data_IF_175354305999
#
_entry.id   IF_175354305999
#
_cell.length_a   1.000
_cell.length_b   1.000
_cell.length_c   1.000
_cell.angle_alpha   90.00
_cell.angle_beta   90.00
_cell.angle_gamma   90.00
#
_symmetry.space_group_name_H-M   'P 1'
#
loop_
_entity.id
_entity.type
_entity.pdbx_description
1 polymer ?
#
# COMPACT_ATOMS: atom_id res chain seq x y z
N UNK A 1 -14.48 -82.66 5.71
CA UNK A 1 -15.76 -82.97 6.25
C UNK A 1 -16.03 -81.92 7.77
N UNK A 2 -16.33 -80.67 7.84
CA UNK A 2 -17.41 -80.05 8.91
C UNK A 2 -17.47 -78.59 8.25
N UNK A 3 -18.41 -78.08 7.95
CA UNK A 3 -19.48 -76.74 7.99
C UNK A 3 -19.67 -76.35 8.96
N UNK A 4 -18.79 -75.07 9.70
CA UNK A 4 -19.19 -74.32 10.30
C UNK A 4 -20.19 -73.87 10.35
N UNK A 5 -21.65 -73.40 10.77
CA UNK A 5 -22.94 -72.72 10.66
C UNK A 5 -22.17 -71.37 11.10
N UNK A 6 -22.54 -70.10 9.91
CA UNK A 6 -22.69 -68.60 10.51
C UNK A 6 -23.82 -68.53 11.05
N UNK A 7 -23.69 -67.95 12.37
CA UNK A 7 -25.17 -67.27 13.23
C UNK A 7 -25.48 -66.04 12.34
N UNK A 8 -26.54 -66.43 11.88
CA UNK A 8 -27.12 -64.46 11.55
C UNK A 8 -27.16 -63.52 13.20
N UNK A 9 -27.05 -62.76 13.04
CA UNK A 9 -27.87 -61.51 13.81
C UNK A 9 -28.70 -60.86 13.61
N UNK A 10 -29.56 -60.58 14.42
CA UNK A 10 -31.01 -60.14 13.86
C UNK A 10 -30.15 -57.82 13.66
N UNK A 11 -31.27 -58.04 12.57
CA UNK A 11 -31.25 -56.55 12.42
C UNK A 11 -32.42 -55.51 13.39
N UNK A 12 -31.88 -54.48 14.13
CA UNK A 12 -32.63 -53.59 14.84
C UNK A 12 -33.87 -53.15 13.89
N UNK A 13 -34.49 -53.08 14.31
CA UNK A 13 -36.58 -52.36 13.90
C UNK A 13 -35.79 -50.60 13.87
N UNK A 14 -36.79 -50.04 13.00
CA UNK A 14 -36.86 -49.33 13.02
C UNK A 14 -37.72 -48.09 14.10
N UNK A 15 -37.08 -47.36 14.51
CA UNK A 15 -37.39 -46.58 15.94
C UNK A 15 -37.62 -45.31 15.48
N UNK A 16 -39.25 -45.12 15.36
CA UNK A 16 -40.04 -43.74 15.32
C UNK A 16 -39.67 -42.48 16.01
N UNK A 17 -38.43 -41.72 16.12
CA UNK A 17 -38.45 -40.59 16.69
C UNK A 17 -39.49 -39.50 16.16
N UNK A 18 -40.27 -38.83 16.83
CA UNK A 18 -41.00 -37.85 16.68
C UNK A 18 -40.01 -36.34 16.51
N UNK A 19 -40.37 -35.84 15.05
CA UNK A 19 -39.58 -34.44 14.87
C UNK A 19 -39.92 -33.21 15.80
N UNK A 20 -38.42 -33.51 16.42
CA UNK A 20 -38.34 -31.75 16.81
C UNK A 20 -37.76 -30.99 15.76
N UNK A 21 -38.34 -29.75 15.77
CA UNK A 21 -38.25 -29.01 14.46
C UNK A 21 -36.54 -28.61 14.43
N UNK A 22 -35.51 -28.22 13.37
CA UNK A 22 -34.33 -27.74 13.85
C UNK A 22 -34.68 -26.19 13.71
N UNK A 23 -34.36 -25.78 14.97
CA UNK A 23 -34.10 -24.33 15.55
C UNK A 23 -33.25 -23.80 14.65
N UNK A 24 -33.44 -22.91 13.85
CA UNK A 24 -32.80 -21.86 12.49
C UNK A 24 -31.75 -20.90 14.00
N UNK A 25 -30.12 -21.95 13.76
CA UNK A 25 -29.14 -21.40 14.82
C UNK A 25 -27.92 -21.06 13.67
N UNK A 26 -28.04 -20.44 12.86
CA UNK A 26 -27.32 -20.49 11.26
C UNK A 26 -26.60 -19.26 10.41
N UNK A 27 -27.15 -18.37 11.51
CA UNK A 27 -26.57 -16.75 10.85
C UNK A 27 -25.56 -16.85 11.60
N UNK A 28 -25.34 -16.70 13.21
CA UNK A 28 -23.81 -16.04 13.60
C UNK A 28 -22.65 -16.52 13.43
N UNK A 29 -23.02 -18.01 13.40
CA UNK A 29 -21.54 -18.92 13.31
C UNK A 29 -21.20 -18.86 12.10
N UNK A 30 -21.32 -18.68 10.97
CA UNK A 30 -20.45 -18.59 9.68
C UNK A 30 -19.83 -17.37 10.27
N UNK A 31 -20.24 -16.07 10.57
CA UNK A 31 -19.64 -14.48 10.64
C UNK A 31 -18.47 -14.76 11.37
N UNK A 32 -18.30 -15.71 12.17
CA UNK A 32 -17.51 -16.01 13.49
C UNK A 32 -16.27 -17.16 12.61
N UNK A 33 -16.87 -17.78 11.80
CA UNK A 33 -15.79 -19.03 11.62
C UNK A 33 -14.75 -17.95 10.21
N UNK A 34 -15.79 -17.40 9.76
CA UNK A 34 -15.52 -16.27 8.61
C UNK A 34 -13.97 -15.44 9.21
N UNK A 35 -14.69 -14.83 10.25
CA UNK A 35 -13.21 -14.08 11.08
C UNK A 35 -12.07 -14.83 11.60
N UNK A 36 -12.23 -15.73 11.94
CA UNK A 36 -11.46 -16.54 12.36
C UNK A 36 -10.66 -17.48 11.33
N UNK A 37 -10.92 -17.82 10.28
CA UNK A 37 -10.05 -18.29 9.00
C UNK A 37 -9.67 -17.05 7.99
N UNK A 38 -10.07 -15.96 8.69
CA UNK A 38 -9.25 -14.12 8.77
C UNK A 38 -8.28 -14.05 8.91
N UNK A 39 -8.02 -14.11 10.04
CA UNK A 39 -7.18 -14.18 11.54
C UNK A 39 -5.69 -15.18 11.30
N UNK A 40 -6.23 -16.42 10.93
CA UNK A 40 -5.42 -17.88 10.77
C UNK A 40 -4.47 -17.25 9.51
N UNK A 41 -5.19 -16.69 8.21
CA UNK A 41 -4.48 -16.18 6.82
C UNK A 41 -3.25 -15.43 6.94
N UNK A 42 -4.01 -14.23 8.03
CA UNK A 42 -2.90 -13.54 8.46
C UNK A 42 -1.96 -13.59 8.74
N UNK A 43 -1.93 -14.20 10.03
CA UNK A 43 -0.98 -15.21 11.07
C UNK A 43 -0.16 -15.59 9.99
N UNK A 44 -0.33 -16.61 8.96
CA UNK A 44 0.47 -16.98 7.97
C UNK A 44 1.06 -16.56 6.89
N UNK A 45 0.61 -15.51 6.62
CA UNK A 45 1.12 -14.55 5.97
C UNK A 45 2.15 -13.55 6.35
N UNK A 46 1.60 -12.92 8.17
CA UNK A 46 2.90 -12.87 8.51
C UNK A 46 3.90 -13.25 8.87
N UNK A 47 4.12 -14.00 8.98
CA UNK A 47 4.81 -15.58 9.41
C UNK A 47 5.84 -15.50 8.49
N UNK A 48 5.72 -16.03 7.20
CA UNK A 48 6.21 -15.80 6.13
C UNK A 48 7.10 -13.83 6.22
N UNK A 49 6.38 -13.12 6.12
CA UNK A 49 7.00 -11.96 5.84
C UNK A 49 8.21 -11.68 6.76
N UNK A 50 8.03 -12.56 8.23
CA UNK A 50 8.97 -11.93 9.22
C UNK A 50 9.86 -13.06 8.82
N UNK A 51 10.12 -14.24 8.14
CA UNK A 51 10.81 -15.13 7.94
C UNK A 51 11.80 -14.67 7.09
N UNK A 52 11.10 -14.12 5.92
CA UNK A 52 12.17 -13.78 4.77
C UNK A 52 13.07 -12.17 5.05
N UNK A 53 14.15 -12.73 5.56
CA UNK A 53 15.16 -11.33 6.13
C UNK A 53 15.65 -10.31 4.93
N UNK A 54 15.30 -10.45 3.73
CA UNK A 54 14.83 -9.13 2.02
C UNK A 54 14.12 -8.39 2.97
N UNK A 55 13.01 -8.71 3.14
CA UNK A 55 12.11 -7.81 3.50
C UNK A 55 12.33 -6.63 4.73
N UNK A 56 13.08 -7.20 5.38
CA UNK A 56 13.06 -6.51 6.62
C UNK A 56 13.82 -5.01 6.51
N UNK A 57 15.17 -5.98 5.21
CA UNK A 57 16.14 -5.08 4.74
C UNK A 57 15.42 -3.84 3.80
N UNK A 58 14.78 -4.06 3.09
CA UNK A 58 14.21 -3.55 1.86
C UNK A 58 13.25 -2.25 2.61
N UNK A 59 12.25 -2.64 3.73
CA UNK A 59 11.87 -1.97 4.39
C UNK A 59 12.70 -0.25 4.62
N UNK A 60 13.52 -1.38 5.96
CA UNK A 60 15.01 -0.57 6.67
C UNK A 60 15.48 0.80 4.98
N UNK A 61 15.61 0.16 3.75
CA UNK A 61 16.40 1.05 3.07
C UNK A 61 14.88 1.78 2.27
N UNK A 62 14.10 1.45 2.46
CA UNK A 62 13.03 2.39 2.05
C UNK A 62 13.04 3.75 2.78
N UNK A 63 12.89 3.42 4.18
CA UNK A 63 12.84 4.11 5.18
C UNK A 63 14.24 5.25 4.93
N UNK A 64 15.38 4.92 5.37
CA UNK A 64 16.54 5.55 5.12
C UNK A 64 16.69 6.21 3.94
N UNK A 65 16.24 5.71 2.46
CA UNK A 65 16.49 6.43 1.07
C UNK A 65 15.81 7.47 1.62
N UNK A 66 14.23 7.67 1.82
CA UNK A 66 13.20 8.37 1.92
C UNK A 66 13.95 9.66 2.97
N UNK A 67 14.41 9.43 3.90
CA UNK A 67 15.14 9.86 5.02
C UNK A 67 16.40 10.93 4.53
N UNK A 68 16.77 10.14 3.48
CA UNK A 68 18.49 10.51 3.29
C UNK A 68 18.37 11.60 2.02
N UNK A 69 17.26 11.38 1.17
CA UNK A 69 16.89 11.89 0.39
C UNK A 69 16.00 13.10 0.69
N UNK A 70 15.53 13.57 1.26
CA UNK A 70 15.00 14.72 2.44
C UNK A 70 15.79 15.30 2.95
N UNK A 71 16.46 14.85 3.83
CA UNK A 71 17.51 15.95 4.43
C UNK A 71 18.86 16.53 3.47
N UNK A 72 18.82 15.80 2.58
CA UNK A 72 19.83 15.70 0.89
C UNK A 72 19.31 16.87 1.07
N UNK A 73 17.90 17.08 0.08
CA UNK A 73 17.04 18.22 -0.26
C UNK A 73 17.23 19.65 0.59
N UNK A 74 16.90 18.93 2.07
CA UNK A 74 16.96 20.36 3.02
C UNK A 74 18.42 20.98 2.87
N UNK A 75 19.32 20.45 2.79
CA UNK A 75 20.73 20.90 3.18
C UNK A 75 21.11 21.28 2.29
N UNK A 76 20.31 21.11 0.84
CA UNK A 76 20.81 21.53 -0.32
C UNK A 76 20.39 22.96 -0.53
N UNK A 77 19.30 23.27 -0.16
CA UNK A 77 18.36 23.86 0.03
C UNK A 77 18.62 25.72 0.82
N UNK A 78 18.79 26.80 -0.05
CA UNK A 78 19.06 27.59 1.25
C UNK A 78 18.29 28.79 0.75
N UNK A 79 17.85 29.52 1.81
CA UNK A 79 16.78 30.90 1.86
C UNK A 79 17.71 31.71 1.78
N UNK A 80 17.64 32.74 0.87
CA UNK A 80 18.28 34.40 0.76
C UNK A 80 17.20 35.56 1.81
N UNK A 81 17.95 36.71 1.51
CA UNK A 81 17.13 37.74 2.46
C UNK A 81 16.20 38.17 1.24
N UNK A 82 16.45 37.98 -0.13
CA UNK A 82 15.48 38.33 -0.96
C UNK A 82 13.93 37.38 -0.75
N UNK A 83 13.92 36.82 -0.13
CA UNK A 83 12.61 36.09 0.03
C UNK A 83 12.99 34.56 -0.14
N UNK A 84 12.02 33.61 0.22
CA UNK A 84 11.87 32.40 -0.12
C UNK A 84 10.63 31.91 -0.96
N UNK A 85 10.28 31.04 -1.78
CA UNK A 85 9.11 30.70 -2.29
C UNK A 85 8.90 29.36 -2.39
N UNK A 86 9.69 28.65 -1.46
CA UNK A 86 9.86 27.35 -1.13
C UNK A 86 8.71 26.60 0.10
N UNK A 87 8.62 25.70 0.01
CA UNK A 87 7.26 24.78 0.78
C UNK A 87 8.54 23.72 1.49
N UNK A 88 8.65 24.03 3.45
CA UNK A 88 9.69 23.61 3.99
C UNK A 88 9.32 22.41 3.90
N UNK A 89 7.69 21.98 3.99
CA UNK A 89 7.36 20.43 4.67
C UNK A 89 7.23 19.80 3.21
N UNK A 90 7.38 20.24 1.89
CA UNK A 90 6.99 19.17 0.53
C UNK A 90 8.75 19.57 0.57
N UNK A 91 9.55 20.08 1.01
CA UNK A 91 11.21 20.05 0.71
C UNK A 91 11.07 18.64 1.32
N UNK A 92 11.97 18.74 2.84
CA UNK A 92 11.73 17.55 3.60
C UNK A 92 11.08 15.79 3.16
N UNK A 93 9.86 16.24 2.65
CA UNK A 93 9.16 14.88 1.98
C UNK A 93 9.28 14.65 0.50
N UNK A 94 10.29 15.44 -0.10
CA UNK A 94 10.85 15.29 -1.50
C UNK A 94 11.06 13.32 -1.20
N UNK A 95 11.76 12.75 -0.40
CA UNK A 95 12.57 11.72 -0.08
C UNK A 95 11.55 10.75 -0.69
N UNK A 96 10.41 11.05 -0.48
CA UNK A 96 8.67 10.19 -0.61
C UNK A 96 9.04 9.91 -1.78
N UNK A 97 9.01 10.50 -2.57
CA UNK A 97 9.14 10.48 -4.38
C UNK A 97 10.23 9.07 -4.79
N UNK A 98 11.26 9.35 -4.26
CA UNK A 98 12.26 8.17 -4.04
C UNK A 98 11.91 6.63 -3.50
N UNK A 99 11.81 6.79 -2.11
CA UNK A 99 10.99 5.78 -1.32
C UNK A 99 9.98 5.27 -1.71
N UNK A 100 8.87 5.77 -2.53
CA UNK A 100 7.76 4.96 -3.17
C UNK A 100 8.49 4.12 -4.16
N UNK A 101 9.46 3.93 -5.01
CA UNK A 101 9.99 3.26 -5.93
C UNK A 101 10.13 1.80 -4.89
N UNK A 102 10.53 2.17 -4.04
CA UNK A 102 11.10 0.63 -3.10
C UNK A 102 10.31 0.13 -2.58
N UNK A 103 9.19 1.47 -2.16
CA UNK A 103 7.84 0.49 -1.73
C UNK A 103 6.95 -0.19 -2.53
N UNK A 104 7.01 0.46 -3.76
CA UNK A 104 6.36 -0.51 -4.94
C UNK A 104 7.19 -1.84 -5.34
N UNK A 105 8.04 -2.11 -5.58
CA UNK A 105 8.91 -2.76 -5.35
C UNK A 105 9.01 -4.16 -4.47
N UNK A 106 9.14 -3.54 -3.22
CA UNK A 106 8.04 -4.82 -2.13
C UNK A 106 6.83 -4.85 -2.31
N UNK A 107 6.00 -4.11 -2.62
CA UNK A 107 4.83 -4.54 -2.89
C UNK A 107 4.53 -5.89 -3.74
N UNK A 108 4.98 -5.87 -5.10
CA UNK A 108 5.68 -6.57 -5.99
C UNK A 108 5.95 -8.29 -5.70
N UNK A 109 6.98 -7.88 -5.05
CA UNK A 109 7.62 -8.91 -4.49
C UNK A 109 7.03 -9.73 -3.77
N UNK A 110 5.77 -8.83 -2.83
CA UNK A 110 5.27 -9.74 -2.28
C UNK A 110 4.50 -10.99 -2.73
N UNK A 111 3.87 -10.41 -3.57
CA UNK A 111 2.74 -11.58 -4.83
C UNK A 111 3.55 -12.46 -5.76
N UNK A 112 5.15 -11.76 -6.27
CA UNK A 112 5.17 -12.23 -7.40
C UNK A 112 6.69 -13.66 -7.16
N UNK A 113 6.51 -13.47 -5.69
CA UNK A 113 7.72 -14.59 -4.83
C UNK A 113 6.29 -15.77 -4.77
N UNK A 114 5.31 -15.63 -4.89
CA UNK A 114 4.65 -17.07 -4.67
C UNK A 114 3.78 -17.53 -5.84
N UNK A 115 4.02 -16.74 -7.00
CA UNK A 115 3.84 -17.32 -8.31
C UNK A 115 5.22 -17.96 -9.05
N UNK A 116 6.49 -17.19 -8.84
CA UNK A 116 7.78 -18.22 -9.27
C UNK A 116 7.72 -19.30 -8.49
N UNK A 117 7.76 -19.32 -6.96
CA UNK A 117 7.33 -20.54 -6.36
C UNK A 117 6.44 -21.82 -6.37
N UNK A 118 5.57 -21.54 -7.04
CA UNK A 118 4.41 -21.96 -6.93
C UNK A 118 3.64 -22.34 -5.76
N UNK A 119 3.90 -21.68 -5.06
CA UNK A 119 2.89 -21.45 -3.44
C UNK A 119 1.26 -21.42 -3.66
N UNK A 120 1.48 -20.36 -4.69
CA UNK A 120 -0.24 -19.58 -4.99
C UNK A 120 -1.18 -20.75 -5.03
N UNK A 121 -0.45 -22.05 -5.69
CA UNK A 121 -1.29 -22.95 -5.62
C UNK A 121 -1.94 -23.33 -4.55
N UNK A 122 -0.75 -24.05 -3.61
CA UNK A 122 -0.96 -24.68 -1.97
C UNK A 122 -1.97 -23.17 -0.83
N UNK A 123 -1.74 -22.29 -1.59
CA UNK A 123 -2.48 -21.22 -0.50
C UNK A 123 -3.76 -21.12 -0.91
N UNK A 124 -4.42 -21.41 -2.23
CA UNK A 124 -5.30 -21.06 -3.41
C UNK A 124 -6.45 -22.84 -2.65
N UNK A 125 -5.73 -23.78 -2.41
CA UNK A 125 -6.21 -25.21 -2.30
C UNK A 125 -6.99 -25.15 -0.47
N UNK A 126 -6.17 -24.29 -0.01
CA UNK A 126 -6.12 -23.82 1.53
C UNK A 126 -7.37 -23.37 1.49
N UNK A 127 -7.50 -21.91 0.92
CA UNK A 127 -8.49 -21.29 0.93
C UNK A 127 -9.40 -20.82 0.10
N UNK A 128 -10.63 -21.44 -0.11
CA UNK A 128 -11.39 -21.86 -1.59
C UNK A 128 -11.86 -20.38 -1.67
N UNK A 129 -12.05 -19.38 -0.67
CA UNK A 129 -12.38 -17.65 -1.04
C UNK A 129 -10.96 -16.98 -1.54
N UNK A 130 -10.66 -16.91 -2.86
CA UNK A 130 -9.81 -16.28 -3.13
C UNK A 130 -9.34 -14.84 -2.84
N UNK A 131 -10.40 -14.04 -3.18
CA UNK A 131 -10.23 -12.93 -2.44
C UNK A 131 -10.17 -12.29 -1.26
N UNK A 132 -10.02 -13.35 -0.17
CA UNK A 132 -9.67 -13.22 1.29
C UNK A 132 -8.15 -12.94 1.46
N UNK A 133 -7.61 -13.94 0.34
CA UNK A 133 -5.87 -13.86 0.13
C UNK A 133 -5.42 -12.15 -0.41
N UNK A 134 -6.41 -12.22 -1.37
CA UNK A 134 -5.49 -10.92 -1.93
C UNK A 134 -5.83 -9.36 -0.78
N UNK A 135 -7.32 -9.42 -0.17
CA UNK A 135 -7.21 -9.11 1.22
C UNK A 135 -6.32 -9.20 2.15
N UNK A 136 -5.85 -10.01 2.85
CA UNK A 136 -5.19 -10.31 3.58
C UNK A 136 -3.64 -9.72 2.78
N UNK A 137 -3.28 -10.12 1.88
CA UNK A 137 -1.79 -9.44 1.24
C UNK A 137 -1.89 -8.20 1.54
N UNK A 138 -3.10 -7.33 0.79
CA UNK A 138 -3.09 -6.04 0.74
C UNK A 138 -2.97 -4.88 2.08
N UNK A 139 -4.13 -5.97 3.29
CA UNK A 139 -3.96 -5.36 4.60
C UNK A 139 -2.17 -5.64 5.48
N UNK A 140 -1.49 -6.90 5.03
CA UNK A 140 -0.20 -7.05 5.63
C UNK A 140 0.56 -5.82 5.08
N UNK A 141 0.84 -5.94 3.75
CA UNK A 141 1.62 -4.96 2.86
C UNK A 141 1.27 -3.57 3.22
N UNK A 142 -0.10 -2.84 3.35
CA UNK A 142 -0.29 -1.86 3.73
C UNK A 142 -0.09 -1.00 5.15
N UNK A 143 -0.60 -1.97 6.00
CA UNK A 143 0.28 -2.36 7.44
C UNK A 143 1.93 -2.15 7.67
N UNK A 144 2.56 -2.77 6.76
CA UNK A 144 4.08 -2.69 6.69
C UNK A 144 4.68 -1.26 6.43
N UNK A 145 3.90 -1.06 5.28
CA UNK A 145 4.09 0.43 4.53
C UNK A 145 3.47 1.48 5.07
N UNK A 146 2.27 1.42 6.14
CA UNK A 146 1.89 2.41 6.66
C UNK A 146 3.05 2.65 8.22
N UNK A 147 3.32 1.36 9.05
CA UNK A 147 4.28 1.64 9.76
C UNK A 147 5.75 2.16 9.55
N UNK A 148 6.50 1.64 8.62
CA UNK A 148 7.32 2.01 7.97
C UNK A 148 7.43 3.94 7.27
N UNK A 149 6.33 3.72 6.83
CA UNK A 149 5.74 5.05 5.98
C UNK A 149 6.06 5.93 6.96
N UNK A 150 5.48 5.67 8.05
CA UNK A 150 5.20 6.75 9.36
C UNK A 150 6.33 6.90 10.09
N UNK A 151 7.34 6.17 10.13
CA UNK A 151 8.68 6.16 10.29
C UNK A 151 9.66 7.03 9.80
N UNK A 152 9.85 6.60 8.16
CA UNK A 152 10.40 7.52 7.31
C UNK A 152 9.68 8.79 7.31
N UNK A 153 8.61 9.44 7.29
CA UNK A 153 7.92 10.78 7.10
C UNK A 153 8.48 11.31 8.48
N UNK A 154 8.06 10.56 9.41
CA UNK A 154 8.21 11.10 11.04
C UNK A 154 10.40 11.40 10.60
N UNK A 155 10.85 10.88 10.38
CA UNK A 155 12.27 11.01 10.31
C UNK A 155 12.84 12.15 9.16
N UNK A 156 11.61 12.52 8.35
CA UNK A 156 12.01 13.35 7.51
C UNK A 156 11.53 14.33 7.75
N UNK A 157 10.38 14.51 8.46
CA UNK A 157 10.08 15.95 9.45
C UNK A 157 10.74 15.89 10.55
N UNK A 158 11.82 15.40 11.00
CA UNK A 158 12.84 15.58 12.14
C UNK A 158 13.68 16.46 11.62
N UNK A 159 14.42 15.53 10.67
CA UNK A 159 15.78 16.10 9.95
C UNK A 159 15.47 17.10 9.18
N UNK A 160 13.99 17.77 8.94
CA UNK A 160 13.84 19.06 8.16
C UNK A 160 13.89 20.57 9.47
N UNK A 161 13.13 19.99 10.40
CA UNK A 161 13.23 21.00 11.60
C UNK A 161 14.62 20.86 12.07
N UNK A 162 15.57 19.95 11.88
CA UNK A 162 17.02 20.45 12.08
C UNK A 162 17.80 21.23 11.50
N UNK A 163 17.61 21.10 10.01
CA UNK A 163 18.34 21.31 9.05
C UNK A 163 18.12 22.65 8.58
N UNK A 164 16.96 22.70 8.23
CA UNK A 164 15.92 23.70 7.72
C UNK A 164 16.40 25.46 8.36
N UNK A 165 16.49 25.35 9.17
CA UNK A 165 17.11 26.72 10.30
C UNK A 165 18.13 27.10 10.18
N UNK A 166 18.92 25.87 10.25
CA UNK A 166 21.16 26.65 9.72
C UNK A 166 20.76 27.16 7.95
N UNK A 167 19.86 26.75 7.45
CA UNK A 167 19.82 27.17 5.72
C UNK A 167 18.62 28.62 5.53
N UNK A 168 18.81 29.28 6.18
CA UNK A 168 17.57 30.49 6.42
C UNK A 168 16.03 30.31 6.16
N UNK A 169 15.86 28.92 6.54
CA UNK A 169 13.72 29.07 7.07
C UNK A 169 13.88 29.28 8.28
N UNK A 170 14.02 30.44 9.27
CA UNK A 170 13.47 31.15 10.35
C UNK A 170 12.28 31.77 10.29
N UNK A 171 11.36 31.69 11.38
CA UNK A 171 10.37 32.63 11.36
C UNK A 171 10.97 34.23 11.49
N UNK A 172 11.79 34.64 11.64
CA UNK A 172 12.28 35.91 11.07
C UNK A 172 12.31 36.08 9.17
N UNK A 173 12.36 35.20 8.58
CA UNK A 173 12.19 35.34 7.38
C UNK A 173 10.17 34.70 6.88
N UNK A 174 9.48 34.26 8.05
CA UNK A 174 8.08 33.84 7.20
C UNK A 174 8.19 32.27 7.10
N UNK A 175 9.00 31.87 7.93
CA UNK A 175 8.90 30.48 8.11
C UNK A 175 8.76 29.82 9.27
N UNK A 176 7.64 29.38 10.24
CA UNK A 176 7.83 29.21 11.38
C UNK A 176 8.48 27.75 11.36
N UNK A 177 8.94 27.19 12.69
CA UNK A 177 9.86 25.83 12.43
C UNK A 177 8.78 24.98 12.21
N UNK A 178 8.47 23.78 11.33
CA UNK A 178 8.37 22.21 10.78
C UNK A 178 7.61 21.86 12.08
N UNK A 179 6.26 21.64 12.44
CA UNK A 179 5.79 21.06 13.56
C UNK A 179 4.37 20.21 13.17
N UNK A 180 4.40 19.12 13.88
CA UNK A 180 2.70 17.91 13.21
C UNK A 180 1.90 18.56 14.35
N UNK A 181 2.27 19.66 14.99
CA UNK A 181 1.02 20.59 15.67
C UNK A 181 0.27 21.56 14.85
N UNK A 182 1.22 22.04 13.50
CA UNK A 182 0.53 22.71 12.70
C UNK A 182 -0.51 21.82 11.85
N UNK A 183 -1.28 22.14 11.46
CA UNK A 183 -2.21 21.24 10.56
C UNK A 183 -1.96 21.22 9.41
N UNK A 184 -1.54 22.06 8.78
CA UNK A 184 -0.67 21.63 7.36
C UNK A 184 0.15 20.93 6.92
N UNK A 185 1.07 21.01 8.01
CA UNK A 185 2.32 20.09 8.17
C UNK A 185 1.88 18.38 8.58
N UNK A 186 1.03 18.49 9.25
CA UNK A 186 0.65 17.34 9.68
C UNK A 186 -0.63 16.51 8.78
N UNK A 187 -1.24 17.44 7.94
CA UNK A 187 -1.96 17.09 6.60
C UNK A 187 -0.76 16.56 5.65
N UNK A 188 0.22 17.29 5.41
CA UNK A 188 1.53 16.46 4.83
C UNK A 188 2.09 15.37 5.18
N UNK A 189 2.39 15.41 6.30
CA UNK A 189 2.81 14.56 6.92
C UNK A 189 2.05 12.82 6.82
N UNK A 190 1.01 12.92 7.39
CA UNK A 190 -0.20 12.19 7.40
C UNK A 190 -0.40 11.36 5.79
N UNK A 191 -0.84 12.22 4.86
CA UNK A 191 -1.16 12.19 3.85
C UNK A 191 0.06 11.75 3.13
N UNK A 192 1.63 11.86 3.18
CA UNK A 192 2.69 11.07 2.52
C UNK A 192 2.35 9.68 2.85
N UNK A 193 2.37 9.39 4.16
CA UNK A 193 2.12 8.02 4.68
C UNK A 193 1.29 7.32 3.63
N UNK A 194 0.01 8.06 3.71
CA UNK A 194 -1.10 7.43 2.86
C UNK A 194 -0.85 7.17 1.34
N UNK A 195 -0.29 8.25 1.38
CA UNK A 195 0.16 8.15 -0.22
C UNK A 195 1.31 6.90 -0.70
N UNK A 196 2.03 6.64 0.14
CA UNK A 196 2.95 5.08 0.30
C UNK A 196 2.23 4.00 0.47
N UNK A 197 1.11 4.13 1.30
CA UNK A 197 0.51 2.69 1.48
C UNK A 197 -0.37 2.57 0.12
N UNK A 198 -1.47 3.03 -0.61
CA UNK A 198 -1.51 3.63 -1.63
C UNK A 198 -0.67 3.07 -3.26
N UNK A 199 0.55 3.67 -3.26
CA UNK A 199 1.54 2.80 -3.69
C UNK A 199 1.88 1.29 -3.50
N UNK A 200 1.69 1.08 -2.73
CA UNK A 200 2.01 -0.42 -2.43
C UNK A 200 0.72 -0.68 -2.78
N UNK A 201 -0.30 -0.16 -2.42
CA UNK A 201 -1.73 -1.39 -3.17
C UNK A 201 -1.85 -1.19 -4.61
N UNK A 202 -1.42 -0.26 -4.95
CA UNK A 202 -1.49 -0.03 -6.56
C UNK A 202 -0.50 -1.24 -7.23
N UNK A 203 0.78 -1.28 -6.69
CA UNK A 203 1.59 -2.40 -7.16
C UNK A 203 1.38 -3.69 -7.01
N UNK A 204 0.59 -3.99 -5.73
CA UNK A 204 0.05 -5.07 -5.57
C UNK A 204 -0.90 -5.39 -6.22
N UNK A 205 -2.06 -4.64 -6.83
CA UNK A 205 -3.28 -4.95 -7.39
C UNK A 205 -2.34 -5.34 -8.92
N UNK A 206 -1.47 -4.54 -9.81
CA UNK A 206 -0.70 -4.35 -11.03
C UNK A 206 -0.10 -5.83 -11.13
N UNK A 207 1.12 -6.19 -10.06
CA UNK A 207 1.96 -7.37 -10.00
C UNK A 207 0.76 -8.50 -9.76
N UNK A 208 -0.31 -8.33 -9.02
CA UNK A 208 -1.67 -9.78 -8.85
C UNK A 208 -2.09 -10.01 -10.53
N UNK A 209 -2.44 -8.96 -11.20
CA UNK A 209 -2.79 -9.02 -13.00
C UNK A 209 -1.81 -9.65 -13.64
N UNK A 210 -0.52 -9.18 -12.96
CA UNK A 210 0.95 -9.65 -14.93
C UNK A 210 1.37 -10.64 -14.19
N UNK A 211 1.59 -11.15 -12.60
CA UNK A 211 2.41 -12.40 -12.37
C UNK A 211 3.64 -12.58 -12.71
N UNK A 212 4.32 -11.50 -13.03
CA UNK A 212 5.59 -11.36 -13.19
C UNK A 212 6.11 -10.25 -12.59
N UNK A 213 7.39 -10.74 -12.01
CA UNK A 213 8.09 -9.97 -11.05
C UNK A 213 8.89 -8.42 -11.70
N UNK A 214 9.61 -8.60 -12.94
CA UNK A 214 10.39 -7.76 -13.90
C UNK A 214 8.84 -6.83 -14.43
N UNK A 215 8.07 -7.45 -14.86
CA UNK A 215 7.52 -6.77 -16.10
C UNK A 215 6.27 -5.54 -14.93
N UNK A 216 5.48 -6.05 -13.69
CA UNK A 216 4.90 -5.62 -12.47
C UNK A 216 5.86 -4.34 -12.04
N UNK A 217 7.45 -4.44 -11.86
CA UNK A 217 8.17 -3.72 -11.40
C UNK A 217 8.00 -2.66 -12.45
N UNK A 218 8.55 -2.87 -14.01
CA UNK A 218 8.92 -2.08 -14.91
C UNK A 218 7.31 -1.16 -15.34
N UNK A 219 5.88 -1.93 -15.06
CA UNK A 219 4.82 -1.43 -15.62
C UNK A 219 4.61 -0.30 -14.34
N UNK A 220 4.83 -0.70 -13.32
CA UNK A 220 4.76 0.45 -11.75
C UNK A 220 5.23 1.61 -11.90
N UNK A 221 6.43 1.13 -12.47
CA UNK A 221 7.63 2.16 -12.42
C UNK A 221 7.50 3.35 -13.72
N UNK A 222 7.01 2.62 -14.72
CA UNK A 222 6.77 3.34 -15.70
C UNK A 222 5.09 4.04 -15.80
N UNK A 223 4.13 3.85 -14.76
CA UNK A 223 2.74 4.65 -14.58
C UNK A 223 3.35 5.73 -13.73
N UNK A 224 4.03 5.32 -12.53
CA UNK A 224 4.56 6.42 -11.87
C UNK A 224 5.54 7.58 -12.23
N UNK A 225 6.51 7.31 -12.72
CA UNK A 225 7.56 8.19 -13.53
C UNK A 225 7.46 9.23 -15.00
N UNK A 226 6.57 8.68 -15.98
CA UNK A 226 6.06 8.23 -17.05
C UNK A 226 5.32 9.83 -17.05
N UNK A 227 3.97 9.98 -16.06
CA UNK A 227 3.43 10.91 -16.12
C UNK A 227 3.88 12.24 -16.21
N UNK A 228 4.98 12.60 -14.70
CA UNK A 228 5.86 13.84 -13.83
C UNK A 228 6.37 14.03 -15.48
N UNK A 229 7.44 13.09 -15.97
CA UNK A 229 8.04 13.27 -17.18
C UNK A 229 7.62 13.70 -18.47
N UNK A 230 6.40 13.32 -18.53
CA UNK A 230 5.97 13.65 -19.93
C UNK A 230 5.16 15.42 -19.79
N UNK A 231 4.77 15.43 -18.53
CA UNK A 231 4.52 16.67 -18.42
C UNK A 231 5.46 17.52 -18.37
N UNK A 232 6.67 17.87 -18.26
CA UNK A 232 7.89 18.72 -18.16
C UNK A 232 8.36 18.82 -19.78
N UNK A 233 7.81 17.19 -20.75
CA UNK A 233 8.50 17.77 -21.80
C UNK A 233 6.76 19.14 -22.62
N UNK A 234 5.71 18.33 -22.14
CA UNK A 234 4.08 19.01 -22.83
C UNK A 234 4.21 20.68 -22.63
N UNK A 235 4.80 21.48 -23.75
CA UNK A 235 4.54 22.83 -23.86
C UNK A 235 3.34 23.45 -23.48
N UNK A 236 2.23 22.61 -23.75
CA UNK A 236 0.98 23.30 -23.77
C UNK A 236 0.01 23.28 -22.78
N UNK A 237 0.22 24.10 -21.70
CA UNK A 237 -0.20 24.26 -20.41
C UNK A 237 -1.80 23.59 -20.00
N UNK A 238 -2.52 23.49 -21.19
CA UNK A 238 -3.93 22.58 -20.98
C UNK A 238 -3.52 21.13 -20.72
N UNK A 239 -2.94 20.69 -21.47
CA UNK A 239 -2.37 19.03 -21.43
C UNK A 239 -1.67 19.21 -19.98
N UNK A 240 -0.73 19.95 -20.30
CA UNK A 240 0.24 19.85 -18.58
C UNK A 240 -0.67 19.14 -17.55
N UNK A 241 -2.12 20.25 -17.30
CA UNK A 241 -2.61 20.04 -16.47
C UNK A 241 -3.25 19.10 -16.17
N UNK A 242 -3.89 18.94 -17.12
CA UNK A 242 -4.71 17.22 -17.15
C UNK A 242 -3.59 16.25 -16.94
N UNK A 243 -2.23 16.27 -17.27
CA UNK A 243 -1.50 15.15 -17.22
C UNK A 243 -1.21 15.21 -15.94
N UNK A 244 -1.07 16.02 -15.16
CA UNK A 244 -0.81 16.19 -13.36
C UNK A 244 -1.72 15.75 -12.90
N UNK A 245 -3.43 15.92 -13.35
CA UNK A 245 -4.62 15.97 -12.67
C UNK A 245 -4.58 14.32 -12.80
N UNK A 246 -4.50 13.45 -13.38
CA UNK A 246 -4.82 12.42 -13.70
C UNK A 246 -3.23 11.41 -12.98
N UNK A 247 -2.01 11.94 -13.24
CA UNK A 247 -1.06 11.22 -13.16
C UNK A 247 -0.72 10.58 -11.71
N UNK A 248 -1.19 9.44 -11.07
CA UNK A 248 -0.93 8.73 -9.98
C UNK A 248 0.33 9.45 -8.90
N UNK A 249 1.23 9.54 -9.31
CA UNK A 249 2.05 10.36 -8.61
C UNK A 249 2.22 11.78 -8.55
N UNK A 250 1.65 12.47 -9.45
CA UNK A 250 1.68 14.60 -9.94
C UNK A 250 0.55 14.27 -8.76
N UNK A 251 -0.78 13.85 -9.07
CA UNK A 251 -1.96 14.35 -8.05
C UNK A 251 -1.85 13.67 -6.92
N UNK A 252 -1.00 12.26 -6.43
CA UNK A 252 -1.16 11.92 -5.05
C UNK A 252 0.43 12.80 -3.96
N UNK A 253 0.88 13.45 -4.78
CA UNK A 253 2.24 14.26 -4.09
C UNK A 253 1.33 15.56 -3.92
N UNK A 254 0.64 16.13 -4.55
CA UNK A 254 -0.18 17.75 -3.94
C UNK A 254 -0.18 17.83 -2.44
N UNK A 255 -0.82 16.16 -1.99
CA UNK A 255 -1.17 16.19 -0.34
C UNK A 255 0.11 16.86 0.45
N UNK A 256 1.16 16.82 0.09
CA UNK A 256 2.57 17.22 0.56
C UNK A 256 2.39 19.30 0.67
N UNK A 257 1.75 19.70 -0.35
CA UNK A 257 1.77 21.39 -0.72
C UNK A 257 1.34 21.58 0.90
N UNK A 258 1.76 22.58 1.30
CA UNK A 258 1.27 23.29 2.69
C UNK A 258 1.12 25.04 2.25
N UNK A 259 1.98 25.41 1.18
CA UNK A 259 1.85 26.64 0.77
C UNK A 259 1.33 26.71 -0.62
N UNK A 260 0.77 27.77 -1.12
CA UNK A 260 -0.01 28.72 -2.68
C UNK A 260 -0.99 27.36 -3.08
N UNK A 261 -1.88 26.33 -1.90
CA UNK A 261 -3.17 25.57 -2.31
C UNK A 261 -3.84 25.82 -3.37
N UNK A 262 -4.33 27.34 -3.41
CA UNK A 262 -4.90 27.79 -4.55
C UNK A 262 -4.48 27.86 -6.14
N UNK A 263 -3.21 27.64 -6.03
CA UNK A 263 -2.52 27.43 -7.56
C UNK A 263 -2.63 25.84 -8.16
N UNK A 264 -2.83 24.82 -6.87
CA UNK A 264 -2.52 23.38 -7.20
C UNK A 264 -3.54 22.95 -8.40
N UNK A 265 -3.33 22.50 -9.17
CA UNK A 265 -4.35 22.30 -10.28
C UNK A 265 -5.64 21.08 -9.18
N UNK A 266 -5.29 20.04 -8.46
CA UNK A 266 -6.18 19.82 -7.34
C UNK A 266 -6.03 20.24 -6.10
N UNK A 267 -6.84 20.12 -5.29
CA UNK A 267 -6.85 19.99 -3.65
C UNK A 267 -6.01 18.73 -3.06
N UNK A 268 -5.15 19.08 -2.53
CA UNK A 268 -4.30 17.81 -1.28
C UNK A 268 -5.27 16.60 -1.54
N UNK A 269 -6.31 16.72 -1.06
CA UNK A 269 -7.04 15.54 -0.40
C UNK A 269 -7.76 14.63 -1.81
N UNK A 270 -7.89 15.70 -2.80
CA UNK A 270 -8.63 15.32 -4.28
C UNK A 270 -7.58 14.53 -5.34
N UNK A 271 -6.27 15.02 -4.95
CA UNK A 271 -5.10 14.71 -5.16
C UNK A 271 -4.57 13.19 -4.98
N UNK A 272 -4.77 13.00 -3.64
CA UNK A 272 -4.86 11.65 -3.09
C UNK A 272 -5.57 10.48 -3.46
N UNK A 273 -6.94 11.20 -3.43
CA UNK A 273 -8.18 10.79 -4.31
C UNK A 273 -8.08 10.29 -5.75
N UNK A 274 -7.70 10.46 -6.57
CA UNK A 274 -7.34 10.29 -7.82
C UNK A 274 -5.57 8.80 -7.76
N UNK A 275 -5.11 9.15 -6.97
CA UNK A 275 -4.08 8.12 -6.94
C UNK A 275 -5.04 6.89 -5.94
N UNK A 276 -6.21 7.12 -5.25
CA UNK A 276 -6.87 5.72 -4.51
C UNK A 276 -7.52 4.82 -5.22
N UNK A 277 -8.17 6.01 -6.48
CA UNK A 277 -8.90 5.47 -7.23
C UNK A 277 -8.03 4.63 -8.31
N UNK A 278 -6.73 4.89 -9.04
CA UNK A 278 -5.57 4.16 -9.38
C UNK A 278 -5.53 2.76 -8.75
N UNK A 279 -5.22 2.93 -7.02
CA UNK A 279 -5.12 1.68 -6.65
C UNK A 279 -6.20 0.56 -6.23
N UNK A 280 -7.31 1.22 -6.20
CA UNK A 280 -8.38 0.49 -6.07
C UNK A 280 -8.68 -0.07 -7.60
N UNK A 281 -8.72 0.53 -8.91
CA UNK A 281 -9.06 -0.18 -10.17
C UNK A 281 -7.94 -1.41 -10.27
N UNK A 282 -6.33 -1.06 -10.06
CA UNK A 282 -5.66 -1.91 -10.14
C UNK A 282 -5.75 -3.59 -9.30
N UNK A 283 -6.08 -3.40 -8.25
CA UNK A 283 -6.64 -4.41 -6.91
C UNK A 283 -7.77 -4.78 -7.54
N UNK A 284 -9.24 -4.53 -8.06
CA UNK A 284 -10.06 -4.79 -9.09
C UNK A 284 -9.89 -5.75 -9.99
N UNK A 285 -8.71 -5.31 -10.84
CA UNK A 285 -8.03 -5.54 -11.85
C UNK A 285 -7.50 -7.29 -11.39
N UNK A 286 -6.89 -6.86 -10.49
CA UNK A 286 -5.64 -8.41 -10.45
C UNK A 286 -7.02 -9.03 -9.30
N UNK A 287 -8.20 -8.44 -8.92
CA UNK A 287 -8.99 -10.01 -8.40
C UNK A 287 -9.93 -10.33 -9.53
N UNK A 288 -10.18 -9.69 -10.59
CA UNK A 288 -10.70 -10.42 -11.81
C UNK A 288 -9.95 -11.39 -12.40
N UNK A 289 -8.28 -11.04 -12.74
CA UNK A 289 -7.63 -11.63 -13.77
C UNK A 289 -7.61 -13.06 -12.14
N UNK A 290 -7.40 -13.07 -10.84
CA UNK A 290 -6.80 -13.69 -10.56
C UNK A 290 -8.68 -15.43 -10.41
N UNK A 291 -9.78 -14.31 -10.30
CA UNK A 291 -10.46 -15.27 -10.72
C UNK A 291 -10.80 -15.84 -12.06
N UNK A 292 -10.82 -15.63 -13.16
CA UNK A 292 -10.60 -15.51 -14.71
C UNK A 292 -9.95 -16.83 -14.99
N UNK A 293 -8.16 -16.85 -14.83
CA UNK A 293 -7.31 -17.49 -14.96
C UNK A 293 -6.87 -18.36 -14.14
N UNK A 294 -7.33 -18.72 -12.63
CA UNK A 294 -7.05 -20.39 -12.22
C UNK A 294 -7.91 -21.00 -11.86
N UNK A 295 -8.92 -20.57 -12.84
CA UNK A 295 -10.19 -21.36 -13.17
C UNK A 295 -9.94 -23.08 -13.78
#
# INVERSE_FOLDING_TARGET
>A
MSQTARAARPEPEPGTDGGRPARFAGADSTHAADGWRFAETLHAEWTKLRTLPGTGWLLLAAAALTIAVGAAADAASTCGSAGCQADPAKLSLTGVQVGQAVVAIIAVLAICNEYSTGMIRVTLTATPRRWSVLVAKAALVGGLVLATGALAVLGSVLAGRLILPGHGFTAAHGFPPLSLGYGPDLRAAVGSVLYLVLIALLALGVATAVRDSAVAIGLVLGLLYVFPIVSTVVANQHWQRHLEQIGPMNAGLYVQATVGLKILPLTPWQGLGVLAAWAFGALLLGAVVLRLRDA
#
